data_IF_480557873242
#
_entry.id   IF_480557873242
#
_cell.length_a   1.000
_cell.length_b   1.000
_cell.length_c   1.000
_cell.angle_alpha   90.00
_cell.angle_beta   90.00
_cell.angle_gamma   90.00
#
_symmetry.space_group_name_H-M   'P 1'
#
loop_
_entity.id
_entity.type
_entity.pdbx_description
1 polymer ?
#
# COMPACT_ATOMS: atom_id res chain seq x y z
N UNK A 1 34.06 10.21 13.04
CA UNK A 1 32.86 9.91 12.36
C UNK A 1 32.57 9.09 11.12
N UNK A 2 32.58 7.98 11.29
CA UNK A 2 32.74 7.26 9.37
C UNK A 2 31.50 7.40 9.08
N UNK A 3 31.58 7.66 8.10
CA UNK A 3 30.50 8.34 7.18
C UNK A 3 30.76 6.45 6.46
N UNK A 4 29.90 5.64 6.83
CA UNK A 4 29.46 4.94 6.16
C UNK A 4 29.22 5.02 4.76
N UNK A 5 29.67 3.81 3.58
CA UNK A 5 29.12 3.92 2.60
C UNK A 5 27.18 3.77 2.26
N UNK A 6 26.99 5.13 2.44
CA UNK A 6 25.30 4.84 1.87
C UNK A 6 25.02 4.87 0.72
N UNK A 7 25.51 3.91 0.27
CA UNK A 7 25.09 3.21 -1.24
C UNK A 7 23.86 2.27 -1.36
N UNK A 8 22.94 3.40 -2.39
CA UNK A 8 21.77 2.46 -2.73
C UNK A 8 21.33 2.57 -3.98
N UNK A 9 20.42 2.11 -4.93
CA UNK A 9 20.42 2.01 -5.98
C UNK A 9 18.50 1.44 -6.00
N UNK A 10 17.28 2.04 -6.45
CA UNK A 10 16.19 1.64 -6.53
C UNK A 10 16.00 1.36 -7.98
N UNK A 11 15.34 0.21 -8.16
CA UNK A 11 14.77 -0.62 -9.26
C UNK A 11 13.02 -1.13 -9.08
N UNK A 12 12.55 -0.69 -10.04
CA UNK A 12 10.92 -0.49 -10.12
C UNK A 12 10.41 -0.42 -11.43
N UNK A 13 9.12 -1.10 -11.64
CA UNK A 13 8.68 -1.29 -12.73
C UNK A 13 6.94 -1.11 -12.41
N UNK A 14 6.69 0.03 -13.01
CA UNK A 14 5.21 0.09 -12.69
C UNK A 14 4.12 0.20 -14.06
N UNK A 15 3.35 -1.01 -14.10
CA UNK A 15 2.92 -1.35 -14.84
C UNK A 15 1.02 -0.41 -15.17
N UNK A 16 0.85 0.12 -16.18
CA UNK A 16 -0.45 0.78 -15.67
C UNK A 16 -1.04 0.43 -17.33
N UNK A 17 -2.42 -0.47 -16.75
CA UNK A 17 -3.15 -0.59 -18.25
C UNK A 17 -4.41 0.19 -18.03
N UNK A 18 -5.42 0.23 -19.11
CA UNK A 18 -6.65 0.75 -19.44
C UNK A 18 -7.66 0.34 -19.89
N UNK A 19 -8.40 -0.38 -19.59
CA UNK A 19 -9.09 -1.21 -20.67
C UNK A 19 -10.47 -0.45 -20.72
N UNK A 20 -11.03 -0.19 -21.91
CA UNK A 20 -12.55 0.41 -22.30
C UNK A 20 -13.62 -0.70 -22.48
N UNK A 21 -14.10 -1.17 -20.79
CA UNK A 21 -15.09 -2.49 -21.29
C UNK A 21 -16.48 -1.96 -22.14
N UNK A 22 -16.86 -0.81 -21.86
CA UNK A 22 -18.61 -0.53 -22.49
C UNK A 22 -18.20 0.91 -22.53
N UNK A 23 -18.39 1.68 -23.53
CA UNK A 23 -18.71 2.92 -23.60
C UNK A 23 -17.33 3.85 -22.86
N UNK A 24 -17.96 4.65 -21.72
CA UNK A 24 -17.20 5.23 -20.96
C UNK A 24 -16.78 4.61 -19.86
N UNK A 25 -17.14 3.50 -19.40
CA UNK A 25 -16.74 2.04 -18.02
C UNK A 25 -15.36 1.78 -18.69
N UNK A 26 -14.42 2.12 -17.53
CA UNK A 26 -12.97 1.92 -17.81
C UNK A 26 -12.57 0.74 -16.61
N UNK A 27 -12.08 -0.15 -17.00
CA UNK A 27 -11.21 -0.65 -16.24
C UNK A 27 -9.74 -0.85 -16.21
N UNK A 28 -9.30 -0.26 -15.16
CA UNK A 28 -7.75 0.53 -14.81
C UNK A 28 -7.04 -0.65 -13.90
N UNK A 29 -6.28 -0.93 -14.09
CA UNK A 29 -4.67 -2.06 -13.24
C UNK A 29 -3.52 -1.29 -13.38
N UNK A 30 -3.02 -1.64 -11.97
CA UNK A 30 -1.65 -1.08 -11.74
C UNK A 30 -1.11 -1.97 -11.18
N UNK A 31 0.17 -2.78 -11.89
CA UNK A 31 0.78 -3.18 -10.67
C UNK A 31 2.16 -2.76 -10.38
N UNK A 32 3.15 -2.65 -9.58
CA UNK A 32 4.10 -1.81 -9.00
C UNK A 32 4.98 -2.92 -8.31
N UNK A 33 5.96 -3.17 -9.13
CA UNK A 33 6.87 -3.93 -8.33
C UNK A 33 8.56 -3.09 -8.16
N UNK A 34 8.99 -3.17 -7.24
CA UNK A 34 10.06 -2.41 -6.76
C UNK A 34 11.13 -3.04 -5.99
N UNK A 35 12.21 -2.66 -5.66
CA UNK A 35 13.46 -3.49 -4.93
C UNK A 35 14.62 -2.20 -4.72
N UNK A 36 14.69 -1.71 -3.58
CA UNK A 36 16.07 -1.01 -3.59
C UNK A 36 17.35 -2.35 -2.80
N UNK A 37 17.96 -2.10 -3.50
CA UNK A 37 19.80 -3.08 -3.58
C UNK A 37 20.68 -1.96 -3.14
N UNK A 38 21.90 -2.77 -2.52
CA UNK A 38 23.34 -1.59 -2.19
C UNK A 38 23.20 -2.33 -1.00
N UNK A 39 24.56 -1.46 -0.17
CA UNK A 39 25.47 -1.67 0.85
C UNK A 39 24.16 -1.41 1.90
N UNK A 40 23.63 0.19 2.07
CA UNK A 40 22.62 0.57 2.95
C UNK A 40 21.18 0.71 2.00
N UNK A 41 20.16 -0.63 1.67
CA UNK A 41 19.10 -0.05 1.14
C UNK A 41 18.08 0.34 1.43
N UNK A 42 17.34 1.25 0.86
CA UNK A 42 16.14 1.64 1.71
C UNK A 42 14.90 1.13 1.75
N UNK A 43 13.75 1.77 2.22
CA UNK A 43 12.57 0.71 2.45
C UNK A 43 11.58 1.26 1.58
N UNK A 44 10.15 0.05 0.88
CA UNK A 44 9.28 1.01 0.90
C UNK A 44 8.30 0.80 2.14
N UNK A 45 7.48 1.85 2.04
CA UNK A 45 6.10 2.00 3.29
C UNK A 45 5.25 1.94 2.91
N UNK A 46 4.39 0.65 2.63
CA UNK A 46 3.10 0.12 2.30
C UNK A 46 1.85 0.86 3.28
N UNK A 47 0.73 1.36 2.31
CA UNK A 47 -0.83 1.66 3.13
C UNK A 47 -0.54 2.89 3.11
N UNK A 48 -1.92 3.32 3.10
CA UNK A 48 -2.58 4.54 2.77
C UNK A 48 -2.86 4.88 1.50
N UNK A 49 -3.14 6.26 1.02
CA UNK A 49 -3.09 6.97 -0.14
C UNK A 49 -2.34 8.23 -0.11
N UNK A 50 -2.04 8.56 -1.07
CA UNK A 50 -1.13 9.57 -1.78
C UNK A 50 -2.16 10.57 -1.53
N UNK A 51 -1.65 11.87 -0.84
CA UNK A 51 -2.00 12.98 -0.58
C UNK A 51 -3.64 12.76 0.38
N UNK A 52 -3.51 11.85 1.32
CA UNK A 52 -4.57 11.85 2.35
C UNK A 52 -4.82 12.86 2.92
N UNK A 53 -5.97 13.68 3.38
CA UNK A 53 -5.99 14.75 3.94
C UNK A 53 -5.99 14.42 5.37
N UNK A 54 -6.60 13.18 6.12
CA UNK A 54 -6.64 12.91 7.34
C UNK A 54 -5.82 11.35 7.88
N UNK A 55 -4.67 11.52 7.72
CA UNK A 55 -3.63 10.19 7.59
C UNK A 55 -3.72 9.91 8.97
N UNK A 56 -3.01 8.66 8.76
CA UNK A 56 -2.91 8.28 10.29
C UNK A 56 -1.59 6.93 9.77
N UNK A 57 -0.64 7.28 10.35
CA UNK A 57 0.50 6.58 10.44
C UNK A 57 -0.29 5.18 11.63
N UNK A 58 0.47 3.58 11.05
CA UNK A 58 0.18 2.85 11.93
C UNK A 58 1.13 2.38 13.01
N UNK A 59 -0.04 2.34 14.22
CA UNK A 59 0.85 2.40 15.97
C UNK A 59 0.77 1.01 16.24
N UNK A 60 1.61 0.60 16.90
CA UNK A 60 1.81 -0.76 17.49
C UNK A 60 1.04 -0.65 18.35
N UNK A 61 0.51 -1.75 19.15
CA UNK A 61 -0.55 -1.69 20.03
C UNK A 61 0.43 -1.81 21.13
N UNK A 62 0.02 -0.79 21.90
CA UNK A 62 1.11 -0.30 23.06
C UNK A 62 1.58 -1.33 24.32
N UNK A 63 0.55 -2.88 24.22
CA UNK A 63 0.72 -3.87 25.15
C UNK A 63 0.84 -4.94 24.65
N UNK A 64 1.58 -5.34 23.22
CA UNK A 64 2.31 -5.92 22.48
C UNK A 64 3.75 -5.54 22.88
N UNK A 65 4.86 -6.34 23.43
CA UNK A 65 6.35 -5.83 23.38
C UNK A 65 6.72 -6.41 21.75
N UNK A 66 7.28 -5.35 20.98
CA UNK A 66 7.47 -5.25 19.45
C UNK A 66 8.16 -6.67 18.64
N UNK A 67 6.52 -7.59 19.43
CA UNK A 67 7.53 -8.59 18.58
C UNK A 67 6.46 -9.12 17.40
N UNK A 68 6.87 -7.47 15.99
CA UNK A 68 6.66 -7.95 14.68
C UNK A 68 7.85 -7.57 14.09
N UNK A 69 8.06 -8.62 13.55
CA UNK A 69 9.36 -9.24 12.47
C UNK A 69 9.13 -7.99 11.84
N UNK A 70 7.56 -7.57 11.24
CA UNK A 70 7.56 -6.72 9.88
C UNK A 70 7.67 -5.66 10.36
N UNK A 71 8.21 -5.28 11.43
CA UNK A 71 8.00 -3.61 12.03
C UNK A 71 9.74 -3.25 12.27
N UNK A 72 10.02 -4.54 12.34
CA UNK A 72 11.98 -4.35 12.64
C UNK A 72 12.53 -5.86 11.98
N UNK A 73 12.67 -5.21 10.81
CA UNK A 73 13.41 -6.72 10.00
C UNK A 73 15.01 -5.90 10.49
N UNK A 74 15.50 -7.05 11.74
CA UNK A 74 16.55 -7.19 12.26
C UNK A 74 17.70 -6.24 11.06
N UNK A 75 17.56 -4.72 12.31
CA UNK A 75 19.04 -3.87 12.02
C UNK A 75 18.55 -2.14 11.72
N UNK A 76 17.64 -2.59 11.06
CA UNK A 76 16.94 -0.84 10.90
C UNK A 76 16.32 -0.58 12.00
N UNK A 77 17.29 -0.23 13.34
CA UNK A 77 16.74 0.67 14.12
C UNK A 77 17.12 1.99 13.89
N UNK A 78 16.04 2.56 13.77
CA UNK A 78 16.51 4.43 14.12
C UNK A 78 16.74 5.52 13.05
N UNK A 79 18.10 4.97 12.59
CA UNK A 79 19.45 5.96 12.36
C UNK A 79 19.24 6.42 11.15
N UNK A 80 19.04 5.48 9.83
CA UNK A 80 19.52 5.80 8.65
C UNK A 80 18.25 5.55 7.79
N UNK A 81 17.25 6.24 8.08
CA UNK A 81 16.46 6.49 6.76
C UNK A 81 16.17 7.40 6.06
N UNK A 82 17.33 7.60 4.87
CA UNK A 82 17.47 8.51 4.22
C UNK A 82 16.52 9.12 3.00
N UNK A 83 15.76 8.05 2.74
CA UNK A 83 14.94 7.79 1.97
C UNK A 83 14.06 6.73 2.23
N UNK A 84 12.67 7.25 1.65
CA UNK A 84 10.98 5.98 2.11
C UNK A 84 10.42 6.33 0.72
N UNK A 85 10.12 5.24 0.44
CA UNK A 85 8.70 5.73 -1.16
C UNK A 85 7.53 5.05 -0.59
N UNK A 86 6.83 5.73 -0.51
CA UNK A 86 5.37 5.28 0.29
C UNK A 86 4.54 4.70 -1.04
N UNK A 87 4.39 3.43 -1.00
CA UNK A 87 3.40 2.58 -2.11
C UNK A 87 1.91 2.78 -1.29
N UNK A 88 0.65 3.29 -2.36
CA UNK A 88 -0.52 3.02 -1.80
C UNK A 88 -1.29 1.92 -1.51
N UNK A 89 -1.68 1.45 -0.62
CA UNK A 89 -2.48 0.44 -0.39
C UNK A 89 -4.12 1.12 0.70
N UNK A 90 -5.07 0.93 -0.12
CA UNK A 90 -6.17 1.07 0.47
C UNK A 90 -6.77 0.00 1.41
N UNK A 91 -7.22 0.76 2.51
CA UNK A 91 -7.86 -0.08 4.02
C UNK A 91 -7.02 0.16 4.77
N UNK A 92 -5.54 0.33 4.66
CA UNK A 92 -4.25 0.61 5.58
C UNK A 92 -3.80 1.72 6.12
N UNK A 93 -3.36 1.96 7.12
CA UNK A 93 -2.55 3.23 7.44
C UNK A 93 -1.23 3.45 6.79
N UNK A 94 -0.77 4.41 6.79
CA UNK A 94 0.87 4.36 6.36
C UNK A 94 1.82 3.86 7.02
N UNK A 95 2.23 3.22 6.38
CA UNK A 95 3.50 2.28 6.94
C UNK A 95 3.02 0.83 7.86
N UNK A 96 2.04 0.44 7.36
CA UNK A 96 1.37 -0.99 7.63
C UNK A 96 2.38 -1.88 7.60
N UNK A 97 3.23 -2.32 6.85
CA UNK A 97 4.16 -2.85 6.21
C UNK A 97 5.19 -2.13 5.44
N UNK A 98 6.71 -2.72 5.66
CA UNK A 98 7.36 -2.13 4.72
C UNK A 98 8.61 -3.30 4.59
N UNK A 99 9.34 -2.99 3.69
CA UNK A 99 10.38 -3.87 3.12
C UNK A 99 11.41 -3.11 2.09
N UNK A 100 12.45 -3.39 2.14
CA UNK A 100 13.26 -3.15 0.64
C UNK A 100 12.36 -3.81 -0.47
N UNK A 101 11.99 -4.50 -0.62
CA UNK A 101 11.36 -5.07 -1.63
C UNK A 101 9.73 -4.85 -1.74
N UNK A 102 9.16 -4.66 -2.40
CA UNK A 102 7.87 -4.70 -2.50
C UNK A 102 6.69 -4.99 -3.82
N UNK A 103 5.76 -5.10 -3.93
CA UNK A 103 4.79 -5.86 -5.22
C UNK A 103 3.44 -5.22 -4.47
N UNK A 104 2.88 -4.55 -5.30
CA UNK A 104 1.61 -3.85 -4.98
C UNK A 104 0.67 -4.18 -6.27
N UNK A 105 -0.73 -4.37 -6.10
CA UNK A 105 -1.76 -5.01 -7.65
C UNK A 105 -2.96 -4.57 -7.29
N UNK A 106 -3.11 -3.50 -8.28
CA UNK A 106 -4.63 -2.71 -8.26
C UNK A 106 -5.04 -2.60 -9.05
N UNK A 107 -6.95 -3.01 -8.94
CA UNK A 107 -7.54 -3.06 -9.80
C UNK A 107 -8.53 -1.82 -9.72
N UNK A 108 -9.37 -0.99 -10.34
CA UNK A 108 -10.28 -0.33 -10.42
C UNK A 108 -11.41 -0.71 -11.34
N UNK A 109 -12.60 -0.68 -11.06
CA UNK A 109 -13.89 -0.45 -12.23
C UNK A 109 -14.34 1.25 -11.90
N UNK A 110 -13.97 1.75 -13.34
CA UNK A 110 -14.67 3.33 -13.38
C UNK A 110 -15.68 3.21 -13.80
N UNK A 111 -16.42 3.86 -13.42
CA UNK A 111 -18.35 4.17 -13.92
C UNK A 111 -18.74 5.78 -13.98
N UNK A 112 -18.79 6.49 -15.21
CA UNK A 112 -19.11 8.07 -14.69
C UNK A 112 -20.50 8.10 -15.00
N UNK A 113 -21.39 8.24 -13.94
CA UNK A 113 -22.45 7.99 -13.18
C UNK A 113 -23.65 8.69 -14.21
N UNK A 114 -23.36 10.27 -14.83
CA UNK A 114 -23.84 10.81 -15.01
C UNK A 114 -23.78 11.35 -16.59
N UNK A 115 -22.80 9.96 -17.54
CA UNK A 115 -22.98 9.96 -18.70
C UNK A 115 -23.50 8.63 -19.21
N UNK A 116 -23.99 8.50 -18.32
CA UNK A 116 -25.01 7.55 -18.78
C UNK A 116 -26.63 7.73 -17.85
N UNK A 117 -26.86 8.84 -17.00
CA UNK A 117 -28.00 8.87 -16.51
C UNK A 117 -28.68 10.23 -17.42
N UNK A 118 -27.73 10.59 -18.18
CA UNK A 118 -27.87 12.37 -18.79
C UNK A 118 -28.10 12.20 -20.63
N UNK A 119 -29.20 12.22 -21.06
CA UNK A 119 -28.94 12.42 -22.63
C UNK A 119 -28.39 13.46 -23.25
N UNK A 120 -28.30 14.70 -22.43
CA UNK A 120 -27.53 16.08 -22.96
C UNK A 120 -26.22 16.41 -22.44
N UNK A 121 -26.02 17.48 -22.75
CA UNK A 121 -24.73 18.04 -22.75
C UNK A 121 -24.43 18.45 -21.54
N UNK A 122 -23.61 17.94 -20.33
CA UNK A 122 -23.07 18.22 -19.17
C UNK A 122 -22.35 19.78 -19.17
N UNK A 123 -23.07 21.01 -18.64
CA UNK A 123 -22.18 21.98 -18.34
C UNK A 123 -21.25 21.59 -17.39
N UNK A 124 -21.52 21.42 -16.21
CA UNK A 124 -21.23 21.45 -14.95
C UNK A 124 -19.96 20.37 -15.03
N UNK A 125 -18.78 20.61 -14.79
CA UNK A 125 -17.02 19.86 -15.11
C UNK A 125 -17.38 19.07 -13.25
N UNK A 126 -17.86 19.74 -12.18
CA UNK A 126 -18.31 18.46 -11.04
C UNK A 126 -19.08 17.12 -11.71
N UNK A 127 -20.48 17.01 -12.07
CA UNK A 127 -21.20 16.34 -12.70
C UNK A 127 -20.52 15.56 -14.01
N UNK A 128 -20.29 16.14 -14.57
CA UNK A 128 -19.22 15.48 -15.91
C UNK A 128 -17.76 14.44 -15.44
N UNK A 129 -17.46 15.08 -14.35
CA UNK A 129 -16.30 14.26 -14.24
C UNK A 129 -16.88 13.47 -12.46
N UNK A 130 -17.75 13.30 -12.34
CA UNK A 130 -18.51 12.55 -11.46
C UNK A 130 -18.01 11.32 -12.00
N UNK A 131 -17.68 10.51 -11.34
CA UNK A 131 -17.16 8.52 -11.22
C UNK A 131 -18.16 7.94 -9.90
N UNK A 132 -18.55 6.66 -9.83
CA UNK A 132 -18.24 5.63 -9.46
C UNK A 132 -17.22 4.92 -9.36
N UNK A 133 -16.37 4.52 -8.57
CA UNK A 133 -14.86 3.21 -8.81
C UNK A 133 -15.56 2.33 -7.20
N UNK A 134 -15.44 1.09 -8.30
CA UNK A 134 -15.37 -0.14 -7.22
C UNK A 134 -13.67 -0.48 -7.23
N UNK A 135 -13.26 -1.29 -6.46
CA UNK A 135 -11.53 -1.07 -6.52
C UNK A 135 -11.45 -2.50 -5.55
N UNK A 136 -10.25 -2.86 -5.86
CA UNK A 136 -9.65 -4.00 -5.39
C UNK A 136 -8.19 -4.10 -5.02
N UNK A 137 -7.17 -3.92 -3.99
CA UNK A 137 -6.42 -3.71 -4.28
C UNK A 137 -5.30 -5.07 -3.27
N UNK A 138 -4.33 -5.58 -3.48
CA UNK A 138 -3.43 -6.51 -2.76
C UNK A 138 -1.98 -5.92 -2.87
N UNK A 139 -0.96 -6.09 -1.77
CA UNK A 139 0.30 -5.79 -1.69
C UNK A 139 1.08 -6.50 -0.55
N UNK A 140 2.23 -6.66 -0.85
CA UNK A 140 3.30 -6.70 0.09
C UNK A 140 4.67 -6.39 0.32
N UNK A 141 5.38 -6.41 1.57
CA UNK A 141 6.40 -5.35 1.11
C UNK A 141 7.27 -7.16 2.04
N UNK A 142 8.61 -7.10 1.46
CA UNK A 142 9.43 -8.04 2.17
C UNK A 142 10.76 -7.31 2.21
N UNK A 143 11.96 -8.39 3.20
CA UNK A 143 13.54 -7.86 2.74
C UNK A 143 14.16 -8.95 2.43
N UNK A 144 13.99 -10.28 2.79
CA UNK A 144 14.70 -11.33 2.25
C UNK A 144 13.83 -12.44 2.14
N UNK A 145 12.98 -13.14 2.94
CA UNK A 145 12.17 -14.01 2.50
C UNK A 145 11.03 -13.41 1.64
N UNK A 146 10.66 -13.79 0.26
CA UNK A 146 9.62 -13.11 -0.13
C UNK A 146 8.37 -13.88 0.40
N UNK A 147 7.30 -13.29 0.20
CA UNK A 147 5.60 -13.56 0.71
C UNK A 147 5.15 -14.97 0.13
N UNK A 148 5.75 -15.19 -0.83
CA UNK A 148 5.59 -16.59 -1.57
C UNK A 148 6.31 -17.67 -0.75
N UNK A 149 7.36 -17.60 -0.30
CA UNK A 149 7.61 -18.83 0.40
C UNK A 149 7.31 -19.25 1.28
N UNK A 150 7.58 -20.47 1.46
CA UNK A 150 6.29 -21.29 3.17
C UNK A 150 7.04 -20.03 4.79
N UNK A 151 8.19 -20.29 4.52
CA UNK A 151 9.09 -19.03 5.68
C UNK A 151 9.34 -17.68 4.96
N UNK A 152 8.58 -16.87 5.48
CA UNK A 152 8.79 -15.55 4.60
C UNK A 152 8.56 -14.57 6.20
N UNK A 153 9.51 -13.16 5.78
CA UNK A 153 9.19 -12.02 6.80
C UNK A 153 8.22 -11.48 7.79
N UNK A 154 7.04 -11.91 7.00
CA UNK A 154 5.71 -11.78 7.76
C UNK A 154 5.30 -12.85 8.30
N UNK A 155 5.54 -14.46 8.62
CA UNK A 155 5.51 -15.44 8.94
C UNK A 155 6.30 -16.13 10.04
N UNK A 156 7.17 -15.73 10.23
CA UNK A 156 8.38 -16.25 10.65
C UNK A 156 9.63 -15.42 11.30
N UNK A 157 9.44 -15.11 12.84
CA UNK A 157 10.20 -14.75 13.79
C UNK A 157 11.56 -15.77 14.00
N UNK A 158 12.68 -15.10 14.10
CA UNK A 158 13.81 -15.77 14.12
C UNK A 158 14.66 -15.12 15.67
N UNK A 159 14.19 -15.35 16.99
CA UNK A 159 14.45 -15.08 18.18
C UNK A 159 16.06 -15.54 18.59
N UNK A 160 17.33 -14.96 18.47
CA UNK A 160 18.29 -15.39 18.86
C UNK A 160 18.86 -14.31 19.47
N UNK A 161 18.78 -14.69 20.73
CA UNK A 161 19.02 -14.01 22.22
C UNK A 161 20.94 -14.63 22.44
N UNK A 162 21.69 -12.97 22.16
CA UNK A 162 22.87 -13.12 22.66
C UNK A 162 23.61 -13.91 23.55
N UNK A 163 24.03 -15.33 23.58
CA UNK A 163 24.81 -15.48 24.65
C UNK A 163 23.81 -16.80 25.12
N UNK A 164 22.61 -17.17 24.34
CA UNK A 164 22.10 -18.31 24.52
C UNK A 164 22.64 -19.45 23.39
N UNK A 165 22.80 -20.96 23.83
CA UNK A 165 22.74 -21.91 22.92
C UNK A 165 21.65 -21.80 21.95
N UNK A 166 20.47 -21.25 22.11
CA UNK A 166 18.70 -22.00 21.62
C UNK A 166 18.92 -20.97 20.45
N UNK A 167 18.30 -21.04 19.25
CA UNK A 167 17.69 -20.56 18.57
C UNK A 167 16.49 -20.87 18.46
N UNK A 168 15.18 -19.52 18.24
CA UNK A 168 13.58 -20.11 18.60
C UNK A 168 13.24 -19.44 16.93
N UNK A 169 12.45 -20.34 16.46
CA UNK A 169 11.85 -19.75 15.29
C UNK A 169 10.40 -20.11 15.15
N UNK A 170 9.69 -18.54 15.59
CA UNK A 170 7.94 -19.07 15.75
C UNK A 170 7.74 -18.70 14.50
N UNK A 171 6.61 -19.44 14.15
CA UNK A 171 5.77 -19.13 12.76
C UNK A 171 4.65 -18.64 13.51
N UNK A 172 4.33 -17.51 12.76
CA UNK A 172 2.62 -16.90 13.23
C UNK A 172 1.81 -17.25 12.34
N UNK A 173 1.88 -17.74 11.25
CA UNK A 173 0.56 -18.38 10.44
C UNK A 173 0.61 -17.11 9.99
N UNK A 174 0.80 -15.59 10.19
CA UNK A 174 0.18 -14.44 9.71
C UNK A 174 0.20 -14.68 7.79
N UNK A 175 -0.61 -14.25 7.26
CA UNK A 175 -1.02 -13.87 5.93
C UNK A 175 0.02 -12.93 5.11
N UNK A 176 0.90 -13.07 4.67
CA UNK A 176 2.01 -11.89 4.21
C UNK A 176 1.44 -10.59 3.32
N UNK A 177 0.50 -11.24 2.83
CA UNK A 177 -0.23 -10.65 1.52
C UNK A 177 -1.72 -9.68 2.28
N UNK A 178 -1.55 -8.14 2.38
CA UNK A 178 -2.22 -7.48 2.59
C UNK A 178 -3.34 -7.02 1.45
N UNK A 179 -4.68 -7.01 1.60
CA UNK A 179 -5.29 -6.51 0.93
C UNK A 179 -7.12 -5.87 1.00
N UNK A 180 -7.58 -5.33 0.24
CA UNK A 180 -8.31 -4.21 0.46
C UNK A 180 -9.78 -4.24 -0.79
N UNK A 181 -10.71 -4.06 -0.27
CA UNK A 181 -11.87 -3.81 -1.61
C UNK A 181 -12.65 -2.47 -0.91
N UNK A 182 -12.84 -2.31 -2.03
CA UNK A 182 -13.84 -1.25 -1.48
C UNK A 182 -14.86 -0.45 -2.90
N UNK A 183 -15.09 0.69 -2.77
CA UNK A 183 -16.19 2.05 -3.49
C UNK A 183 -14.97 3.19 -3.28
N UNK A 184 -15.58 3.83 -4.13
CA UNK A 184 -15.45 5.62 -4.38
C UNK A 184 -15.96 6.40 -5.46
N UNK A 185 -15.87 7.48 -4.97
CA UNK A 185 -16.40 8.46 -5.61
C UNK A 185 -15.31 9.48 -6.12
N UNK A 186 -15.30 9.94 -7.86
CA UNK A 186 -14.42 10.92 -7.58
C UNK A 186 -15.04 12.11 -8.95
N UNK A 187 -14.48 12.91 -8.48
CA UNK A 187 -14.83 14.34 -9.26
C UNK A 187 -13.89 15.28 -9.37
N UNK A 188 -14.41 16.57 -9.98
CA UNK A 188 -13.38 17.92 -10.17
C UNK A 188 -14.34 18.45 -9.46
N UNK A 189 -13.76 19.62 -8.19
CA UNK A 189 -14.45 20.18 -7.23
C UNK A 189 -13.53 21.59 -7.08
N UNK A 190 -13.63 22.82 -7.77
CA UNK A 190 -12.65 24.09 -7.91
C UNK A 190 -11.73 23.68 -9.01
N UNK A 191 -11.51 22.90 -9.86
CA UNK A 191 -10.49 22.64 -10.71
C UNK A 191 -9.12 21.44 -9.64
N UNK A 192 -9.50 21.06 -8.33
CA UNK A 192 -9.12 19.29 -7.85
C UNK A 192 -9.67 18.56 -7.91
N UNK A 193 -8.74 17.37 -8.46
CA UNK A 193 -9.30 16.36 -8.22
C UNK A 193 -9.42 15.77 -6.91
N UNK A 194 -10.65 15.49 -6.51
CA UNK A 194 -11.33 14.88 -5.07
C UNK A 194 -11.68 13.20 -5.53
N UNK A 195 -11.08 12.38 -4.63
CA UNK A 195 -11.32 11.09 -4.22
C UNK A 195 -11.73 11.34 -3.00
N UNK A 196 -13.17 10.13 -2.53
CA UNK A 196 -13.39 9.78 -1.75
C UNK A 196 -13.65 8.51 -1.84
N UNK A 197 -12.95 7.67 -1.18
CA UNK A 197 -12.95 6.34 -0.88
C UNK A 197 -13.12 5.53 0.20
N UNK A 198 -14.28 4.19 0.46
CA UNK A 198 -14.29 3.48 1.61
C UNK A 198 -13.74 2.55 1.17
N UNK A 199 -12.76 1.58 1.90
CA UNK A 199 -11.98 0.62 1.76
C UNK A 199 -12.38 -0.43 3.44
N UNK A 200 -12.18 -1.74 3.09
CA UNK A 200 -12.38 -2.66 3.49
C UNK A 200 -11.49 -3.71 4.03
N UNK A 201 -9.90 -3.28 5.16
CA UNK A 201 -8.73 -4.22 4.82
C UNK A 201 -9.30 -5.51 5.16
N UNK A 202 -8.66 -6.50 4.52
CA UNK A 202 -8.57 -8.17 4.96
C UNK A 202 -6.73 -7.99 5.06
N UNK A 203 -6.69 -8.68 6.87
CA UNK A 203 -5.76 -9.22 7.28
C UNK A 203 -5.97 -10.71 7.90
N UNK A 204 -4.48 -11.46 7.31
CA UNK A 204 -4.97 -12.71 7.86
C UNK A 204 -6.41 -13.80 7.54
N UNK A 205 -7.05 -13.25 6.21
CA UNK A 205 -8.49 -13.87 5.61
C UNK A 205 -9.36 -13.12 6.34
N UNK A 206 -9.32 -12.15 7.49
CA UNK A 206 -10.55 -11.88 8.38
C UNK A 206 -10.01 -10.35 7.66
N UNK A 207 -11.94 -10.01 7.07
CA UNK A 207 -12.16 -8.42 7.30
C UNK A 207 -12.08 -7.88 8.21
N UNK A 208 -11.33 -6.71 8.29
CA UNK A 208 -11.90 -5.47 9.53
C UNK A 208 -12.64 -4.33 9.43
N UNK A 209 -12.40 -3.26 9.92
CA UNK A 209 -13.32 -2.09 10.42
C UNK A 209 -13.06 -1.44 8.86
N UNK A 210 -14.06 -0.88 8.24
CA UNK A 210 -13.76 0.19 6.98
C UNK A 210 -13.37 1.50 7.69
N UNK A 211 -12.21 1.54 6.20
CA UNK A 211 -11.88 3.15 6.60
C UNK A 211 -12.18 3.86 5.64
N UNK A 212 -12.00 5.51 5.58
CA UNK A 212 -12.16 6.48 4.88
C UNK A 212 -11.30 7.76 4.41
N UNK A 213 -10.87 7.53 3.16
CA UNK A 213 -10.19 8.49 2.90
C UNK A 213 -10.56 9.29 2.09
N UNK A 214 -9.97 10.65 2.19
CA UNK A 214 -10.29 12.02 1.04
C UNK A 214 -9.12 12.30 0.68
N UNK A 215 -8.82 12.27 -0.54
CA UNK A 215 -7.72 12.71 -1.19
C UNK A 215 -8.30 13.88 -1.99
N UNK A 216 -7.00 14.91 -1.95
CA UNK A 216 -7.01 15.93 -3.24
C UNK A 216 -5.43 15.72 -3.90
N UNK A 217 -5.90 16.13 -5.72
CA UNK A 217 -4.75 15.37 -5.69
C UNK A 217 -4.99 15.51 -7.24
N UNK A 218 -3.73 15.37 -8.71
CA UNK A 218 -3.87 15.68 -9.98
C UNK A 218 -4.57 14.41 -10.31
N UNK A 219 -5.19 14.07 -11.48
CA UNK A 219 -5.86 13.00 -12.10
C UNK A 219 -4.70 12.41 -12.79
N UNK A 220 -4.74 10.73 -12.47
CA UNK A 220 -3.45 10.17 -13.12
C UNK A 220 -3.62 9.85 -14.38
#
# INVERSE_FOLDING_TARGET
>A
MNHGDRSFSNFYVDLRNYLRIHKNIVFASKLYVGSFMGKNPQSYLVGGMDNWLFNKFHQPPTNRPEISPVRNPSGIENSNILFAEFMDLRGFDYDEIRGRNVITFSNELRIPLFAYLTRGNITSNFIRNFQLVGFYDIGSAWNDAAPWERINDQNTEVINTEGSPFVITLNNFNNPWLQSYGAGLRTVLMNYYVKFDVARPIRNYEAEELKFYVTLGFNF
#
